data_IF_888544359220
#
_entry.id   IF_888544359220
#
_cell.length_a   1.000
_cell.length_b   1.000
_cell.length_c   1.000
_cell.angle_alpha   90.00
_cell.angle_beta   90.00
_cell.angle_gamma   90.00
#
_symmetry.space_group_name_H-M   'P 1'
#
loop_
_entity.id
_entity.type
_entity.pdbx_description
1 polymer ?
#
# COMPACT_ATOMS: atom_id res chain seq x y z
N UNK A 1 -65.20 -27.61 18.34
CA UNK A 1 -65.98 -28.44 19.56
C UNK A 1 -64.94 -28.80 20.43
N UNK A 2 -64.49 -28.09 21.94
CA UNK A 2 -63.97 -28.71 22.50
C UNK A 2 -62.98 -29.93 22.14
N UNK A 3 -61.52 -29.40 23.01
CA UNK A 3 -61.19 -29.52 24.43
C UNK A 3 -60.04 -30.35 24.97
N UNK A 4 -59.54 -30.18 25.37
CA UNK A 4 -59.05 -30.86 26.64
C UNK A 4 -57.26 -30.57 26.75
N UNK A 5 -57.07 -29.65 28.06
CA UNK A 5 -55.77 -29.49 28.81
C UNK A 5 -55.92 -30.72 29.87
N UNK A 6 -54.97 -30.84 30.19
CA UNK A 6 -54.62 -31.04 31.70
C UNK A 6 -53.22 -31.07 31.67
N UNK A 7 -52.54 -30.73 33.01
CA UNK A 7 -50.99 -30.09 33.44
C UNK A 7 -50.15 -30.80 34.21
N UNK A 8 -48.87 -30.10 34.28
CA UNK A 8 -47.75 -29.69 35.48
C UNK A 8 -47.19 -31.80 35.54
N UNK A 9 -45.89 -31.85 36.07
CA UNK A 9 -45.63 -30.52 37.14
C UNK A 9 -44.38 -30.15 36.30
N UNK A 10 -43.58 -28.53 37.59
CA UNK A 10 -42.62 -28.13 37.72
C UNK A 10 -41.20 -29.04 38.64
N UNK A 11 -40.28 -29.37 37.45
CA UNK A 11 -39.27 -29.20 38.59
C UNK A 11 -37.95 -28.59 38.49
N UNK A 12 -37.55 -28.12 39.65
CA UNK A 12 -36.47 -27.04 39.80
C UNK A 12 -35.00 -27.61 39.28
N UNK A 13 -34.68 -26.95 38.23
CA UNK A 13 -33.07 -27.51 37.91
C UNK A 13 -31.98 -26.26 38.62
N UNK A 14 -31.36 -26.21 39.40
CA UNK A 14 -30.66 -25.55 39.96
C UNK A 14 -29.18 -25.80 39.03
N UNK A 15 -28.96 -23.72 38.35
CA UNK A 15 -27.77 -24.23 37.40
C UNK A 15 -26.15 -24.12 38.46
N UNK A 16 -26.08 -25.41 38.07
CA UNK A 16 -23.93 -25.56 38.57
C UNK A 16 -23.22 -24.63 37.88
N UNK A 17 -23.04 -23.34 38.09
CA UNK A 17 -21.79 -22.87 37.43
C UNK A 17 -20.44 -23.67 37.89
N UNK A 18 -19.78 -24.25 36.67
CA UNK A 18 -18.92 -25.29 36.45
C UNK A 18 -17.62 -23.86 35.70
N UNK A 19 -16.65 -23.26 36.63
CA UNK A 19 -16.03 -22.57 35.07
C UNK A 19 -14.57 -23.35 34.94
N UNK A 20 -14.55 -22.53 33.65
CA UNK A 20 -13.50 -23.43 32.76
C UNK A 20 -11.57 -23.26 32.65
N UNK A 21 -11.15 -23.69 32.63
CA UNK A 21 -9.81 -24.01 33.38
C UNK A 21 -9.39 -22.64 32.33
N UNK A 22 -8.42 -21.70 33.85
CA UNK A 22 -7.15 -20.76 33.32
C UNK A 22 -6.21 -21.33 32.38
N UNK A 23 -6.57 -20.36 31.39
CA UNK A 23 -5.33 -20.35 30.26
C UNK A 23 -4.76 -19.58 30.69
N UNK A 24 -3.11 -19.77 31.15
CA UNK A 24 -2.18 -18.66 31.10
C UNK A 24 -2.14 -18.22 29.77
N UNK A 25 -1.99 -16.59 29.86
CA UNK A 25 -2.51 -15.70 29.09
C UNK A 25 -0.87 -15.15 29.45
N UNK A 26 0.01 -15.21 28.20
CA UNK A 26 1.49 -14.80 28.34
C UNK A 26 1.45 -13.76 28.34
N UNK A 27 1.99 -12.58 29.30
CA UNK A 27 1.94 -10.95 30.49
C UNK A 27 2.03 -10.49 28.48
N UNK A 28 1.26 -9.33 29.02
CA UNK A 28 0.75 -8.34 27.80
C UNK A 28 2.63 -7.78 26.97
N UNK A 29 3.04 -7.75 26.01
CA UNK A 29 4.11 -6.73 25.61
C UNK A 29 3.13 -5.68 25.29
N UNK A 30 4.75 -5.17 26.07
CA UNK A 30 4.38 -3.45 26.17
C UNK A 30 4.01 -2.91 25.16
N UNK A 31 2.90 -2.12 25.43
CA UNK A 31 2.24 -1.21 24.60
C UNK A 31 3.41 -0.50 23.81
N UNK A 32 3.34 -0.37 21.92
CA UNK A 32 3.97 0.27 21.11
C UNK A 32 3.73 1.83 21.59
N UNK A 33 3.13 2.19 22.44
CA UNK A 33 2.47 3.15 22.38
C UNK A 33 4.19 3.90 23.64
N UNK A 34 4.19 3.10 25.03
CA UNK A 34 4.96 3.61 25.90
C UNK A 34 6.60 3.57 25.42
N UNK A 35 7.04 3.09 24.31
CA UNK A 35 8.62 3.00 24.03
C UNK A 35 8.77 4.32 23.32
N UNK A 36 7.48 4.93 22.74
CA UNK A 36 7.53 5.93 21.89
C UNK A 36 6.73 7.37 22.52
N UNK A 37 6.52 7.02 23.59
CA UNK A 37 6.56 8.53 24.57
C UNK A 37 7.71 8.11 25.72
N UNK A 38 8.35 7.25 26.02
CA UNK A 38 9.91 6.91 27.41
C UNK A 38 10.79 7.20 26.37
N UNK A 39 10.75 7.44 24.72
CA UNK A 39 11.90 8.71 23.95
C UNK A 39 11.92 9.46 23.99
N UNK A 40 10.82 10.29 24.48
CA UNK A 40 10.30 11.59 24.16
C UNK A 40 11.04 12.37 25.67
N UNK A 41 12.47 12.10 25.71
CA UNK A 41 13.24 12.66 27.17
C UNK A 41 13.26 14.29 26.36
N UNK A 42 12.52 15.16 27.29
CA UNK A 42 13.60 17.04 27.17
C UNK A 42 14.37 16.87 28.09
N UNK A 43 15.86 16.91 27.57
CA UNK A 43 16.72 17.12 27.40
C UNK A 43 17.27 18.50 26.96
N UNK A 44 17.82 19.52 27.86
CA UNK A 44 18.33 20.92 27.25
C UNK A 44 19.79 20.59 26.44
N UNK A 45 19.67 21.31 25.15
CA UNK A 45 20.86 21.67 24.66
C UNK A 45 21.64 20.23 24.27
N UNK A 46 22.64 19.89 25.57
CA UNK A 46 23.78 18.98 24.84
C UNK A 46 23.39 17.71 24.38
N UNK A 47 22.36 16.83 25.34
CA UNK A 47 21.55 15.80 25.25
C UNK A 47 20.81 15.26 24.30
N UNK A 48 20.13 16.53 23.56
CA UNK A 48 19.76 16.03 22.53
C UNK A 48 20.51 15.75 21.10
N UNK A 49 21.71 16.23 20.84
CA UNK A 49 22.26 15.54 19.97
C UNK A 49 22.71 13.69 20.38
N UNK A 50 22.89 13.22 21.48
CA UNK A 50 23.44 12.22 21.31
C UNK A 50 22.23 11.46 21.71
N UNK A 51 21.30 11.75 21.86
CA UNK A 51 20.00 11.18 21.83
C UNK A 51 19.52 10.65 20.63
N UNK A 52 19.63 11.80 19.99
CA UNK A 52 19.09 11.77 18.47
C UNK A 52 20.09 11.17 17.48
N UNK A 53 21.41 10.61 18.31
CA UNK A 53 22.17 9.86 17.26
C UNK A 53 21.98 8.78 17.86
N UNK A 54 21.88 8.25 18.87
CA UNK A 54 21.67 6.91 19.45
C UNK A 54 20.29 6.07 19.38
N UNK A 55 19.21 7.48 19.06
CA UNK A 55 18.15 6.57 17.97
C UNK A 55 17.90 6.36 16.58
N UNK A 56 18.75 7.07 15.64
CA UNK A 56 19.48 6.79 14.85
C UNK A 56 20.43 5.27 14.52
N UNK A 57 20.81 5.28 15.55
CA UNK A 57 21.73 4.06 15.49
C UNK A 57 20.70 2.69 15.53
N UNK A 58 19.73 2.65 16.92
CA UNK A 58 19.17 1.75 16.97
C UNK A 58 18.19 1.73 15.85
N UNK A 59 17.66 2.89 15.20
CA UNK A 59 16.70 2.77 13.65
C UNK A 59 17.54 1.96 12.93
N UNK A 60 18.55 2.06 12.40
CA UNK A 60 19.60 1.56 11.80
C UNK A 60 19.85 -0.07 12.10
N UNK A 61 19.92 -0.49 13.01
CA UNK A 61 20.07 -1.61 13.80
C UNK A 61 19.08 -2.81 13.42
N UNK A 62 18.01 -2.13 13.64
CA UNK A 62 16.54 -2.55 13.50
C UNK A 62 15.90 -2.49 12.04
N UNK A 63 16.43 -2.10 11.03
CA UNK A 63 15.77 -1.90 9.78
C UNK A 63 16.92 -1.63 8.79
N UNK A 64 18.61 -1.46 9.02
CA UNK A 64 19.53 -1.73 7.75
C UNK A 64 19.81 -3.03 7.84
N UNK A 65 19.82 -2.87 5.86
CA UNK A 65 19.86 -4.23 5.31
C UNK A 65 21.65 -4.20 5.41
N UNK A 66 22.51 -5.30 6.04
CA UNK A 66 23.60 -5.73 5.81
C UNK A 66 24.03 -4.97 4.66
N UNK A 67 25.66 -4.26 4.44
CA UNK A 67 26.14 -4.14 3.23
C UNK A 67 26.43 -4.70 2.31
N UNK A 68 26.62 -5.40 2.50
CA UNK A 68 26.88 -6.64 1.44
C UNK A 68 25.86 -7.07 0.41
N UNK A 69 24.74 -7.02 1.34
CA UNK A 69 23.46 -7.39 0.46
C UNK A 69 22.88 -6.42 -0.03
N UNK A 70 22.91 -4.75 0.72
CA UNK A 70 23.03 -3.54 0.02
C UNK A 70 23.34 -3.46 -1.40
N UNK A 71 24.48 -3.58 -1.46
CA UNK A 71 25.40 -3.64 -2.64
C UNK A 71 25.05 -4.44 -4.08
N UNK A 72 24.30 -5.81 -3.02
CA UNK A 72 24.29 -6.68 -3.94
C UNK A 72 22.60 -6.20 -5.01
N UNK A 73 21.91 -5.95 -4.39
CA UNK A 73 20.77 -5.61 -4.63
C UNK A 73 20.57 -4.17 -5.23
N UNK A 74 21.94 -3.42 -4.92
CA UNK A 74 22.04 -2.30 -5.67
C UNK A 74 22.39 -2.41 -6.97
N UNK A 75 23.72 -3.51 -7.08
CA UNK A 75 23.85 -4.39 -8.17
C UNK A 75 22.91 -4.73 -9.52
N UNK A 76 22.30 -5.42 -8.91
CA UNK A 76 20.28 -5.93 -9.24
C UNK A 76 20.29 -5.12 -10.27
N UNK A 77 19.76 -4.33 -9.03
CA UNK A 77 18.88 -2.98 -9.86
C UNK A 77 18.93 -2.35 -11.22
N UNK A 78 20.62 -1.75 -10.43
CA UNK A 78 21.33 -0.98 -11.60
C UNK A 78 21.64 -2.12 -13.38
N UNK A 79 22.03 -3.18 -12.93
CA UNK A 79 22.06 -4.04 -14.19
C UNK A 79 20.39 -4.33 -14.78
N UNK A 80 19.67 -4.03 -14.17
CA UNK A 80 18.51 -4.67 -14.50
C UNK A 80 18.61 -6.40 -14.40
N UNK A 81 19.40 -6.79 -13.83
CA UNK A 81 19.39 -8.66 -13.66
C UNK A 81 19.67 -8.88 -12.21
N UNK A 82 18.52 -9.91 -11.84
CA UNK A 82 18.52 -10.31 -10.63
C UNK A 82 19.96 -11.08 -9.79
N UNK A 83 20.96 -11.88 -11.10
CA UNK A 83 21.80 -12.34 -10.72
C UNK A 83 23.21 -11.41 -10.55
N UNK A 84 23.53 -10.52 -10.92
CA UNK A 84 24.42 -9.70 -10.37
C UNK A 84 24.52 -9.35 -9.31
N UNK A 85 23.95 -9.32 -8.12
CA UNK A 85 24.31 -9.18 -6.97
C UNK A 85 24.92 -11.19 -6.26
N UNK A 86 25.10 -12.04 -7.14
CA UNK A 86 25.69 -12.88 -6.71
C UNK A 86 27.10 -13.13 -6.13
N UNK A 87 27.87 -12.12 -6.11
CA UNK A 87 29.22 -12.23 -5.18
C UNK A 87 28.95 -11.58 -3.67
N UNK A 88 27.64 -11.46 -3.43
CA UNK A 88 27.48 -10.94 -2.41
C UNK A 88 26.85 -12.40 -0.94
N UNK A 89 27.10 -13.52 -1.89
CA UNK A 89 27.08 -15.10 -1.41
C UNK A 89 27.77 -14.89 0.07
N UNK A 90 26.99 -15.72 0.89
CA UNK A 90 27.87 -16.16 2.25
C UNK A 90 27.33 -17.73 2.31
N UNK A 91 27.66 -18.67 2.55
CA UNK A 91 27.43 -20.03 2.59
C UNK A 91 27.50 -19.74 4.38
N UNK A 92 26.00 -20.92 5.36
CA UNK A 92 25.59 -20.67 6.40
C UNK A 92 26.99 -20.82 7.41
N UNK A 93 27.99 -21.33 7.30
CA UNK A 93 29.16 -21.44 7.94
C UNK A 93 29.97 -21.08 8.26
N UNK A 94 30.10 -19.54 7.36
CA UNK A 94 31.71 -18.60 7.05
C UNK A 94 31.23 -17.30 8.04
N UNK A 95 30.12 -17.05 8.65
CA UNK A 95 29.85 -16.11 9.70
C UNK A 95 30.33 -16.32 11.60
N UNK A 96 30.46 -17.61 10.97
CA UNK A 96 30.90 -18.19 12.58
C UNK A 96 32.59 -18.24 12.61
N UNK A 97 32.91 -17.91 11.72
CA UNK A 97 34.78 -17.96 12.23
C UNK A 97 35.23 -16.45 11.40
N UNK A 98 35.04 -15.44 12.54
CA UNK A 98 35.60 -14.30 12.11
C UNK A 98 37.13 -14.75 12.20
N UNK A 99 37.53 -13.53 10.95
CA UNK A 99 38.78 -13.47 10.50
C UNK A 99 39.24 -12.39 9.87
N UNK A 100 39.95 -11.09 10.81
CA UNK A 100 40.79 -10.28 10.16
C UNK A 100 41.61 -10.73 8.78
N UNK A 101 41.06 -10.02 7.60
CA UNK A 101 41.60 -9.82 6.19
C UNK A 101 41.80 -8.17 5.76
N UNK A 102 42.97 -8.02 5.90
CA UNK A 102 43.26 -6.27 5.27
C UNK A 102 43.15 -6.63 3.76
N UNK A 103 42.82 -5.70 3.25
CA UNK A 103 43.32 -5.24 1.48
C UNK A 103 42.80 -4.23 1.20
N UNK A 104 43.83 -2.64 1.20
CA UNK A 104 43.39 -1.65 0.99
C UNK A 104 43.20 -1.54 -0.19
N UNK A 105 41.81 -0.32 -0.60
CA UNK A 105 41.67 0.19 -2.15
C UNK A 105 41.07 1.41 -1.61
N UNK A 106 41.30 2.41 -1.91
CA UNK A 106 40.16 3.50 -1.79
C UNK A 106 38.87 3.79 -1.83
N UNK A 107 38.04 3.77 -0.89
CA UNK A 107 36.70 4.23 -1.30
C UNK A 107 36.36 5.56 -1.00
N UNK A 108 35.64 6.06 -2.31
CA UNK A 108 34.79 7.07 -2.53
C UNK A 108 34.41 7.55 -1.10
N UNK A 109 34.14 8.71 -0.77
CA UNK A 109 33.66 9.17 0.77
C UNK A 109 31.97 8.77 0.76
N UNK A 110 31.61 7.40 1.06
CA UNK A 110 30.36 7.10 1.68
C UNK A 110 30.33 7.00 2.74
N UNK A 111 29.27 7.16 3.44
CA UNK A 111 28.98 8.03 4.93
C UNK A 111 29.56 6.61 5.97
N UNK A 112 30.37 7.30 6.86
CA UNK A 112 30.75 6.01 7.60
C UNK A 112 30.09 5.18 8.52
N UNK A 113 28.78 5.91 8.87
CA UNK A 113 27.63 4.93 9.65
C UNK A 113 26.90 3.65 9.14
N UNK A 114 27.49 3.72 7.52
CA UNK A 114 27.06 2.52 6.52
C UNK A 114 27.96 1.10 6.38
N UNK A 115 28.49 1.38 7.41
CA UNK A 115 29.88 0.16 7.75
C UNK A 115 29.39 -0.58 8.59
N UNK A 116 28.29 -0.11 9.70
CA UNK A 116 28.03 -1.01 10.69
C UNK A 116 26.99 -1.96 10.90
N UNK A 117 26.29 -1.99 9.92
CA UNK A 117 25.20 -3.43 9.75
C UNK A 117 26.23 -4.61 9.96
N UNK A 118 25.38 -5.15 10.87
CA UNK A 118 25.80 -6.76 11.63
C UNK A 118 25.45 -7.22 10.10
N UNK A 119 26.58 -8.57 10.08
CA UNK A 119 26.60 -9.53 9.18
C UNK A 119 25.13 -10.19 8.75
N UNK A 120 24.51 -10.27 10.30
CA UNK A 120 23.31 -10.72 10.27
C UNK A 120 22.08 -9.97 10.31
N UNK A 121 20.76 -10.54 9.86
CA UNK A 121 19.74 -9.81 9.12
C UNK A 121 19.08 -9.02 9.96
N UNK A 122 18.93 -7.85 10.02
CA UNK A 122 17.98 -6.92 11.37
C UNK A 122 16.77 -7.82 11.41
N UNK A 123 16.06 -7.54 12.51
CA UNK A 123 14.66 -8.33 12.97
C UNK A 123 13.36 -7.41 12.47
N UNK A 124 13.51 -6.23 11.99
CA UNK A 124 12.48 -5.31 10.77
C UNK A 124 13.20 -4.81 9.79
N UNK A 125 13.70 -5.72 8.67
CA UNK A 125 13.88 -4.69 7.27
C UNK A 125 13.16 -4.47 7.08
N UNK A 126 13.24 -2.93 6.41
CA UNK A 126 12.25 -1.88 6.05
C UNK A 126 12.98 -0.96 4.82
N UNK A 127 12.24 -0.92 4.02
CA UNK A 127 12.83 -0.12 2.34
C UNK A 127 11.73 0.94 2.58
N UNK A 128 11.73 1.73 2.03
CA UNK A 128 10.85 3.13 1.83
C UNK A 128 11.18 3.73 0.42
N UNK A 129 9.68 3.80 -0.07
CA UNK A 129 9.75 4.33 -1.33
C UNK A 129 8.81 5.86 -1.46
N UNK A 130 9.39 6.77 -2.17
CA UNK A 130 9.46 8.03 -1.51
C UNK A 130 8.81 8.68 -3.16
N UNK A 131 7.36 9.14 -3.30
CA UNK A 131 6.71 9.74 -4.31
C UNK A 131 7.29 11.25 -3.78
N UNK A 132 8.60 11.83 -4.68
CA UNK A 132 8.71 13.00 -4.70
C UNK A 132 7.34 14.29 -4.92
N UNK A 133 6.95 14.38 -6.04
CA UNK A 133 5.77 15.14 -6.26
C UNK A 133 4.44 15.39 -5.62
N UNK A 134 4.31 13.80 -4.28
CA UNK A 134 3.82 13.81 -3.45
C UNK A 134 4.53 15.39 -2.42
N UNK A 135 2.98 15.52 -1.29
CA UNK A 135 2.71 16.58 -0.23
C UNK A 135 3.21 17.71 -0.25
N UNK A 136 3.33 18.66 -1.61
CA UNK A 136 3.62 19.81 -1.57
C UNK A 136 4.57 20.61 -1.58
N UNK A 137 5.73 19.64 -2.28
CA UNK A 137 7.21 19.55 -2.61
C UNK A 137 7.62 19.23 -0.65
N UNK A 138 7.24 18.52 -0.04
CA UNK A 138 7.40 18.04 1.37
C UNK A 138 8.46 16.34 0.41
N UNK A 139 8.05 16.02 -0.61
CA UNK A 139 8.99 14.95 -0.96
C UNK A 139 10.32 14.80 -0.92
N UNK A 140 11.10 15.38 -1.72
CA UNK A 140 12.66 15.36 -1.61
C UNK A 140 13.08 15.90 -0.19
N UNK A 141 12.86 16.34 0.69
CA UNK A 141 13.06 17.06 1.78
C UNK A 141 12.92 15.71 2.82
N UNK A 142 11.76 15.01 2.65
CA UNK A 142 11.42 13.61 3.40
C UNK A 142 12.74 12.47 2.89
N UNK A 143 12.73 12.39 1.61
CA UNK A 143 13.94 11.55 1.28
C UNK A 143 15.18 11.27 1.70
N UNK A 144 15.30 12.39 1.70
CA UNK A 144 16.82 12.87 2.59
C UNK A 144 17.08 12.93 3.83
N UNK A 145 15.39 12.98 4.62
CA UNK A 145 15.89 12.44 6.04
C UNK A 145 15.73 10.75 6.09
N UNK A 146 14.94 10.11 5.51
CA UNK A 146 14.62 8.79 5.46
C UNK A 146 16.16 7.99 5.19
N UNK A 147 16.68 8.48 4.10
CA UNK A 147 18.20 8.06 3.60
C UNK A 147 18.95 8.47 4.81
N UNK A 148 18.79 9.92 5.19
CA UNK A 148 19.89 9.66 6.55
C UNK A 148 19.26 8.75 7.89
N UNK A 149 18.39 8.29 8.11
CA UNK A 149 17.70 7.12 9.08
C UNK A 149 18.19 6.12 8.92
N UNK A 150 17.90 5.12 7.39
CA UNK A 150 17.98 3.98 7.45
C UNK A 150 18.66 3.18 5.79
N UNK A 151 19.52 4.54 5.28
CA UNK A 151 20.04 3.93 3.87
C UNK A 151 19.55 4.80 2.64
N UNK A 152 20.59 5.42 2.12
CA UNK A 152 20.34 5.82 0.85
C UNK A 152 20.03 4.31 -0.03
N UNK A 153 20.85 3.35 -0.09
CA UNK A 153 20.23 2.43 -0.24
C UNK A 153 18.83 1.28 -0.30
N UNK A 154 18.03 1.92 0.77
CA UNK A 154 17.14 1.13 1.33
C UNK A 154 15.70 2.19 0.82
N UNK A 155 16.24 3.40 -0.35
CA UNK A 155 15.06 4.94 0.06
C UNK A 155 15.18 4.73 -1.65
N UNK A 156 13.59 4.58 -2.49
CA UNK A 156 13.89 4.45 -3.67
C UNK A 156 12.60 5.94 -3.89
N UNK A 157 13.38 6.19 -4.55
CA UNK A 157 12.35 7.54 -5.43
C UNK A 157 11.73 7.26 -6.57
N UNK A 158 10.31 7.08 -5.93
CA UNK A 158 9.31 6.41 -7.88
C UNK A 158 9.23 7.02 -8.80
N UNK A 159 9.97 8.35 -8.94
CA UNK A 159 10.34 8.72 -10.68
C UNK A 159 11.89 8.43 -10.92
N UNK A 160 12.25 7.50 -10.45
CA UNK A 160 13.31 6.36 -10.65
C UNK A 160 13.65 5.34 -10.82
N UNK A 161 13.34 4.66 -9.61
CA UNK A 161 12.98 3.26 -9.71
C UNK A 161 11.58 2.68 -9.70
N UNK A 162 10.72 1.93 -10.87
CA UNK A 162 9.22 2.17 -10.33
C UNK A 162 9.74 0.65 -9.52
N UNK A 163 8.02 0.38 -8.81
CA UNK A 163 8.19 -0.35 -7.85
C UNK A 163 7.99 -1.68 -8.56
N UNK A 164 7.76 -2.11 -10.02
CA UNK A 164 7.58 -3.42 -10.75
C UNK A 164 9.54 -3.59 -10.84
N UNK A 165 10.46 -2.76 -10.87
CA UNK A 165 12.08 -2.82 -11.16
C UNK A 165 12.31 -3.46 -9.91
N UNK A 166 11.60 -2.92 -8.43
CA UNK A 166 12.42 -3.43 -7.12
C UNK A 166 11.72 -4.63 -7.19
N UNK A 167 10.30 -5.31 -7.51
CA UNK A 167 10.21 -6.41 -7.57
C UNK A 167 10.91 -7.84 -7.77
N UNK A 168 11.03 -7.27 -9.54
CA UNK A 168 11.99 -7.99 -10.08
C UNK A 168 13.06 -8.40 -9.95
N UNK A 169 14.30 -7.12 -9.73
CA UNK A 169 15.41 -6.80 -9.58
C UNK A 169 16.38 -7.06 -7.92
N UNK A 170 15.39 -6.52 -7.44
CA UNK A 170 15.66 -6.15 -5.46
C UNK A 170 15.14 -7.57 -4.92
N UNK A 171 13.92 -7.96 -4.97
CA UNK A 171 13.26 -9.46 -4.43
C UNK A 171 13.79 -10.40 -5.30
N UNK A 172 14.08 -10.43 -6.61
CA UNK A 172 14.60 -11.66 -7.17
C UNK A 172 16.30 -11.86 -7.06
N UNK A 173 16.96 -10.94 -7.04
CA UNK A 173 18.10 -11.10 -6.09
C UNK A 173 18.06 -11.31 -4.83
N UNK A 174 17.41 -11.26 -3.80
CA UNK A 174 17.42 -11.73 -1.95
C UNK A 174 16.84 -13.04 -2.49
N UNK A 175 15.78 -13.83 -3.31
CA UNK A 175 15.55 -14.64 -3.34
C UNK A 175 16.43 -15.92 -3.86
N UNK A 176 16.99 -15.27 -5.06
CA UNK A 176 18.76 -16.32 -5.35
C UNK A 176 19.30 -16.14 -4.43
N UNK A 177 19.89 -14.81 -3.70
CA UNK A 177 20.35 -15.52 -2.72
C UNK A 177 20.46 -16.26 -1.43
N UNK A 178 19.08 -16.24 -1.21
CA UNK A 178 18.45 -17.14 -0.47
C UNK A 178 18.14 -19.13 -1.21
N UNK A 179 18.21 -18.80 -2.31
CA UNK A 179 17.75 -20.34 -2.67
C UNK A 179 19.39 -20.80 -2.81
N UNK A 180 20.42 -19.76 -2.92
CA UNK A 180 22.37 -20.54 -3.05
C UNK A 180 21.92 -21.09 -1.53
N UNK A 181 21.47 -20.04 -0.32
CA UNK A 181 21.74 -20.83 0.81
C UNK A 181 22.39 -19.82 1.78
N UNK A 182 22.07 -18.35 1.81
CA UNK A 182 22.15 -17.49 2.18
C UNK A 182 20.96 -17.11 3.18
N UNK A 183 21.74 -16.87 4.83
CA UNK A 183 20.68 -17.34 5.72
C UNK A 183 19.88 -16.24 5.57
N UNK A 184 21.09 -14.78 5.56
CA UNK A 184 20.28 -13.44 5.81
C UNK A 184 19.81 -13.41 4.67
N UNK A 185 20.34 -13.09 3.40
CA UNK A 185 19.23 -13.03 2.26
C UNK A 185 17.61 -13.73 2.55
N UNK A 186 17.95 -14.78 3.14
CA UNK A 186 16.41 -15.35 3.59
C UNK A 186 15.94 -14.56 4.30
N UNK A 187 16.49 -14.67 5.42
CA UNK A 187 15.88 -13.67 6.75
C UNK A 187 15.52 -12.55 6.20
N UNK A 188 16.14 -11.42 5.47
CA UNK A 188 15.82 -10.25 5.05
C UNK A 188 14.30 -10.22 4.16
N UNK A 189 14.26 -11.40 3.51
CA UNK A 189 13.65 -11.67 1.90
C UNK A 189 11.59 -12.03 2.83
N UNK A 190 12.15 -12.64 3.89
CA UNK A 190 10.98 -13.38 4.81
C UNK A 190 10.24 -11.76 5.49
N UNK A 191 10.90 -11.11 6.09
CA UNK A 191 10.55 -10.12 7.38
C UNK A 191 10.89 -8.96 6.62
N UNK A 192 10.97 -8.85 5.29
CA UNK A 192 11.23 -7.04 5.19
C UNK A 192 9.91 -6.65 5.13
N UNK A 193 9.61 -5.27 5.32
CA UNK A 193 8.72 -4.56 5.52
C UNK A 193 8.75 -3.08 4.48
N UNK A 194 7.72 -2.67 3.82
CA UNK A 194 7.99 -1.50 2.98
C UNK A 194 7.35 -0.84 3.18
N UNK A 195 7.93 0.68 2.94
CA UNK A 195 7.07 1.99 3.82
C UNK A 195 7.00 2.95 2.83
N UNK A 196 6.09 3.43 1.92
CA UNK A 196 5.29 3.88 1.11
C UNK A 196 5.15 5.90 1.69
N UNK A 197 5.50 6.79 1.08
CA UNK A 197 5.71 7.81 1.34
C UNK A 197 5.16 8.99 0.11
N UNK A 198 3.23 9.14 0.19
CA UNK A 198 2.85 9.56 -1.26
C UNK A 198 1.51 9.33 -0.57
N UNK A 199 0.60 9.83 -1.71
CA UNK A 199 -1.31 9.39 -1.48
C UNK A 199 -1.25 8.29 -2.19
N UNK A 200 -3.08 8.04 -2.08
CA UNK A 200 -3.21 6.65 -1.64
C UNK A 200 -3.34 6.14 -3.46
N UNK A 201 -3.01 7.20 -4.32
CA UNK A 201 -2.83 6.18 -5.64
C UNK A 201 -1.16 5.87 -5.92
N UNK A 202 -0.32 6.39 -4.84
CA UNK A 202 0.98 6.15 -4.78
C UNK A 202 1.01 4.65 -3.85
N UNK A 203 0.21 4.64 -2.85
CA UNK A 203 0.38 3.53 -2.33
C UNK A 203 -0.14 2.25 -2.97
N UNK A 204 -1.59 2.59 -3.61
CA UNK A 204 -1.93 1.96 -4.63
C UNK A 204 -1.14 0.94 -5.88
N UNK A 205 -0.84 1.76 -6.14
CA UNK A 205 0.53 1.44 -7.32
C UNK A 205 1.68 0.61 -6.52
N UNK A 206 2.48 1.01 -5.52
CA UNK A 206 3.60 0.11 -4.88
C UNK A 206 2.90 -1.56 -4.34
N UNK A 207 1.58 -1.20 -3.94
CA UNK A 207 0.60 -2.81 -3.79
C UNK A 207 0.25 -3.51 -4.83
N UNK A 208 -0.07 -2.98 -5.95
CA UNK A 208 -0.47 -3.45 -7.32
C UNK A 208 0.74 -3.96 -7.28
N UNK A 209 1.67 -3.79 -7.39
CA UNK A 209 3.04 -4.73 -8.28
C UNK A 209 3.52 -5.90 -6.81
N UNK A 210 3.29 -5.28 -5.68
CA UNK A 210 3.63 -5.80 -4.57
C UNK A 210 2.49 -7.69 -4.55
N UNK A 211 1.75 -7.18 -4.73
CA UNK A 211 0.34 -8.15 -5.55
C UNK A 211 0.60 -9.32 -6.53
N UNK A 212 1.45 -8.86 -7.61
CA UNK A 212 1.79 -9.79 -8.20
C UNK A 212 2.87 -10.97 -7.78
N UNK A 213 3.87 -10.51 -6.55
CA UNK A 213 3.92 -11.22 -5.95
C UNK A 213 2.94 -12.87 -6.02
N UNK A 214 2.36 -12.53 -5.72
CA UNK A 214 0.87 -13.08 -5.43
C UNK A 214 0.59 -14.12 -6.53
N UNK A 215 0.38 -13.67 -7.57
CA UNK A 215 0.17 -14.19 -8.79
C UNK A 215 1.12 -15.02 -9.05
N UNK A 216 2.56 -14.59 -8.54
CA UNK A 216 3.91 -15.22 -9.02
C UNK A 216 3.97 -16.73 -8.38
N UNK A 217 3.17 -16.57 -7.22
CA UNK A 217 2.95 -17.27 -6.03
C UNK A 217 4.67 -17.25 -5.26
N UNK A 218 5.00 -16.44 -5.04
CA UNK A 218 6.26 -15.67 -4.45
C UNK A 218 5.96 -14.98 -3.52
N UNK A 219 5.84 -16.02 -2.16
CA UNK A 219 5.73 -15.83 -0.85
C UNK A 219 6.73 -15.21 0.22
N UNK A 220 7.19 -14.51 1.35
CA UNK A 220 5.57 -13.30 1.60
C UNK A 220 5.30 -12.64 1.03
N UNK A 221 4.18 -12.10 0.83
CA UNK A 221 3.86 -10.41 0.36
C UNK A 221 4.41 -9.30 1.52
N UNK A 222 5.67 -8.22 1.08
CA UNK A 222 5.74 -7.79 2.20
C UNK A 222 4.75 -6.46 2.59
N UNK A 223 4.40 -6.78 3.91
CA UNK A 223 3.41 -5.74 4.85
C UNK A 223 3.75 -4.50 4.26
N UNK A 224 3.23 -3.28 4.06
CA UNK A 224 2.92 -1.89 3.64
C UNK A 224 2.45 -1.27 4.60
N UNK A 225 3.53 -0.12 5.32
CA UNK A 225 3.16 1.04 6.21
C UNK A 225 3.02 2.35 5.34
N UNK A 226 2.60 3.47 5.53
CA UNK A 226 1.82 4.61 4.70
C UNK A 226 2.91 5.77 5.89
N UNK A 227 3.06 6.83 5.15
CA UNK A 227 3.32 7.91 5.34
C UNK A 227 2.24 9.03 4.50
N UNK A 228 1.45 9.42 5.11
CA UNK A 228 0.30 10.42 4.61
C UNK A 228 0.52 11.73 3.68
N UNK A 229 1.13 11.37 2.23
CA UNK A 229 1.83 13.06 1.44
C UNK A 229 0.71 13.36 0.62
N UNK A 230 -0.28 12.65 0.87
CA UNK A 230 -1.79 12.77 -0.36
C UNK A 230 -2.60 14.03 0.93
N UNK A 231 -4.04 14.16 -0.30
CA UNK A 231 -4.76 15.18 0.11
C UNK A 231 -6.22 14.51 0.95
N UNK A 232 -6.25 13.09 0.42
CA UNK A 232 -7.15 12.11 0.46
C UNK A 232 -6.78 11.25 1.77
N UNK A 233 -5.76 10.41 1.41
CA UNK A 233 -5.15 9.79 2.47
C UNK A 233 -6.36 8.45 3.32
N UNK A 234 -7.15 8.09 2.60
CA UNK A 234 -8.01 7.03 2.88
C UNK A 234 -7.48 5.91 3.47
N UNK A 235 -6.48 5.06 2.58
CA UNK A 235 -6.23 3.86 3.62
C UNK A 235 -5.42 4.45 4.69
N UNK A 236 -4.60 5.58 4.66
CA UNK A 236 -3.77 6.14 5.84
C UNK A 236 -4.53 6.08 6.98
N UNK A 237 -5.56 6.82 6.68
CA UNK A 237 -6.75 6.56 8.14
C UNK A 237 -7.56 5.46 8.46
N UNK A 238 -7.67 4.37 7.73
CA UNK A 238 -8.52 2.81 8.00
C UNK A 238 -7.23 2.45 8.72
N UNK A 239 -6.41 2.39 8.16
CA UNK A 239 -4.97 1.98 8.81
C UNK A 239 -3.84 2.25 9.75
N UNK A 240 -4.59 3.62 10.59
CA UNK A 240 -4.27 4.31 11.62
C UNK A 240 -2.88 5.17 11.63
N UNK A 241 -2.57 5.16 10.06
CA UNK A 241 -1.25 5.88 9.66
C UNK A 241 -2.20 7.63 9.95
N UNK A 242 -2.67 8.18 9.89
CA UNK A 242 -3.12 8.96 9.75
C UNK A 242 -3.69 9.72 8.65
N UNK A 243 -4.05 11.16 8.95
CA UNK A 243 -5.34 12.01 7.86
C UNK A 243 -4.33 12.57 7.17
N UNK A 244 -2.68 12.90 7.58
CA UNK A 244 -1.50 13.58 6.92
C UNK A 244 -0.42 13.72 7.91
N UNK A 245 0.42 13.69 6.99
CA UNK A 245 1.99 14.51 7.69
C UNK A 245 2.14 15.00 8.11
N UNK A 246 2.42 15.45 9.41
CA UNK A 246 2.71 16.68 10.84
C UNK A 246 3.63 17.36 10.29
N UNK A 247 3.41 18.66 10.79
CA UNK A 247 3.91 20.28 10.50
C UNK A 247 5.64 19.97 11.02
N UNK A 248 6.13 18.53 12.08
CA UNK A 248 6.98 18.28 13.21
C UNK A 248 7.60 17.28 11.61
N UNK A 249 7.69 17.44 10.72
CA UNK A 249 8.20 16.12 9.54
C UNK A 249 9.35 15.50 10.09
N UNK A 250 10.45 16.03 10.32
CA UNK A 250 11.72 15.50 10.94
C UNK A 250 11.45 14.61 11.87
N UNK A 251 10.26 14.70 13.18
CA UNK A 251 10.40 13.44 13.90
C UNK A 251 9.14 12.72 13.41
N UNK A 252 8.50 13.89 12.74
CA UNK A 252 7.10 12.47 12.61
C UNK A 252 7.64 11.57 11.72
N UNK A 253 9.04 11.41 10.56
CA UNK A 253 9.62 10.55 10.04
C UNK A 253 10.36 9.70 10.80
N UNK A 254 10.49 9.77 11.72
CA UNK A 254 11.68 9.08 12.78
C UNK A 254 10.10 7.74 13.33
N UNK A 255 9.18 8.48 13.66
CA UNK A 255 7.99 7.96 14.31
C UNK A 255 7.69 6.51 13.74
N UNK A 256 7.16 7.55 12.25
CA UNK A 256 6.95 6.40 11.36
C UNK A 256 7.46 5.17 11.22
N UNK A 257 8.59 5.20 10.66
CA UNK A 257 9.72 4.15 10.64
C UNK A 257 9.54 3.18 12.18
N UNK A 258 9.23 3.78 13.41
CA UNK A 258 9.40 3.25 14.24
C UNK A 258 8.13 2.17 14.43
N UNK A 259 6.95 2.99 13.78
CA UNK A 259 5.53 2.35 13.65
C UNK A 259 6.06 1.49 13.27
N UNK A 260 6.25 1.43 12.00
CA UNK A 260 6.37 0.31 10.66
C UNK A 260 7.31 -0.95 11.14
N UNK A 261 8.35 -0.67 12.31
CA UNK A 261 9.24 -1.42 12.42
C UNK A 261 8.07 -2.55 13.60
N UNK A 262 7.93 -1.78 14.55
CA UNK A 262 6.95 -2.37 15.89
C UNK A 262 4.98 -3.02 15.53
N UNK A 263 4.69 -2.01 14.38
CA UNK A 263 3.49 -2.04 14.39
C UNK A 263 2.77 -3.57 14.05
N UNK A 264 1.63 -3.77 13.94
CA UNK A 264 1.40 -5.15 14.02
C UNK A 264 0.47 -5.51 12.49
N UNK A 265 0.81 -6.49 11.66
CA UNK A 265 0.24 -6.53 10.42
C UNK A 265 -1.24 -6.61 10.29
N UNK A 266 -1.95 -6.39 9.28
CA UNK A 266 -3.34 -6.76 9.32
C UNK A 266 -3.91 -6.37 7.67
N UNK A 267 -4.24 -7.39 6.88
CA UNK A 267 -5.14 -8.05 5.90
C UNK A 267 -5.63 -6.90 5.46
N UNK A 268 -5.51 -6.52 4.33
CA UNK A 268 -6.27 -5.52 3.11
C UNK A 268 -6.66 -6.09 1.84
N UNK A 269 -8.09 -6.07 1.67
CA UNK A 269 -8.69 -6.66 0.89
C UNK A 269 -8.25 -6.15 -0.32
N UNK A 270 -8.28 -6.51 -1.65
CA UNK A 270 -7.92 -6.01 -3.03
C UNK A 270 -9.14 -6.71 -3.72
N UNK A 271 -9.27 -5.36 -4.37
CA UNK A 271 -10.60 -5.26 -5.15
C UNK A 271 -10.17 -5.59 -7.24
N UNK A 272 -10.12 -6.53 -7.56
CA UNK A 272 -9.65 -6.65 -8.84
C UNK A 272 -11.29 -6.64 -9.80
N UNK A 273 -10.51 -5.21 -11.01
CA UNK A 273 -11.58 -4.84 -11.94
C UNK A 273 -11.35 -4.92 -12.81
N UNK A 274 -12.02 -5.31 -14.25
CA UNK A 274 -12.09 -5.51 -15.13
C UNK A 274 -12.97 -4.72 -15.91
N UNK A 275 -12.63 -3.08 -16.53
CA UNK A 275 -13.38 -2.60 -17.29
C UNK A 275 -13.48 -2.85 -19.05
N UNK A 276 -14.52 -3.76 -19.02
CA UNK A 276 -14.81 -3.52 -20.96
C UNK A 276 -14.99 -1.97 -21.49
N UNK A 277 -14.65 -2.03 -22.61
CA UNK A 277 -15.24 -0.65 -23.52
C UNK A 277 -15.65 -0.86 -24.86
N UNK A 278 -16.76 -0.38 -25.34
CA UNK A 278 -16.70 -0.87 -26.72
C UNK A 278 -15.53 -0.22 -27.47
N UNK A 279 -15.45 -0.72 -28.73
CA UNK A 279 -14.13 0.27 -29.31
C UNK A 279 -14.85 1.40 -30.10
N UNK A 280 -13.50 2.40 -29.76
CA UNK A 280 -13.63 3.57 -30.37
C UNK A 280 -13.55 3.57 -31.51
N UNK A 281 -14.57 3.77 -32.50
CA UNK A 281 -14.64 3.62 -33.55
C UNK A 281 -14.04 5.04 -35.32
N UNK A 282 -13.87 6.07 -34.32
CA UNK A 282 -13.29 7.15 -35.04
C UNK A 282 -11.69 7.86 -34.86
N UNK A 283 -11.57 8.35 -35.36
CA UNK A 283 -9.86 8.73 -36.11
C UNK A 283 -9.60 9.86 -34.91
N UNK A 284 -8.81 9.94 -33.74
CA UNK A 284 -7.79 10.32 -32.91
C UNK A 284 -7.99 9.52 -31.59
N UNK A 285 -6.68 9.03 -31.88
CA UNK A 285 -5.88 8.08 -30.63
C UNK A 285 -5.15 8.77 -29.96
N UNK A 286 -6.53 9.75 -28.79
CA UNK A 286 -5.66 10.42 -27.49
C UNK A 286 -4.81 8.84 -27.25
N UNK A 287 -3.44 8.85 -26.94
CA UNK A 287 -3.15 8.41 -26.14
C UNK A 287 -3.27 8.14 -24.51
N UNK A 288 -4.55 7.46 -24.07
CA UNK A 288 -5.04 7.92 -22.82
C UNK A 288 -4.30 7.50 -21.81
N UNK A 289 -3.39 8.29 -20.84
CA UNK A 289 -2.29 8.25 -19.17
C UNK A 289 -3.63 7.48 -18.68
N UNK A 290 -2.98 6.57 -18.62
CA UNK A 290 -4.03 5.36 -17.26
C UNK A 290 -3.42 5.70 -15.72
N UNK A 291 -3.94 5.62 -14.78
CA UNK A 291 -3.27 5.19 -13.48
C UNK A 291 -2.22 3.83 -13.59
N UNK A 292 -1.33 4.16 -12.38
CA UNK A 292 -0.42 3.05 -12.61
C UNK A 292 -1.08 1.60 -11.90
N UNK A 293 -2.11 2.08 -11.34
CA UNK A 293 -3.27 0.94 -11.20
C UNK A 293 -4.23 -0.31 -11.90
N UNK A 294 -4.21 0.56 -13.34
CA UNK A 294 -5.16 0.32 -14.17
C UNK A 294 -3.98 -0.48 -15.55
N UNK A 295 -3.79 -1.76 -16.15
CA UNK A 295 -3.36 -1.91 -17.12
C UNK A 295 -4.78 -2.34 -18.68
N UNK A 296 -3.80 -2.02 -19.70
CA UNK A 296 -4.65 -2.63 -20.85
C UNK A 296 -4.09 -4.04 -21.48
N UNK A 297 -4.91 -4.87 -21.12
CA UNK A 297 -5.02 -6.03 -21.76
C UNK A 297 -5.53 -6.17 -23.29
N UNK A 298 -5.81 -4.91 -23.85
CA UNK A 298 -5.97 -5.52 -25.33
C UNK A 298 -7.47 -5.36 -25.73
N UNK A 299 -7.84 -6.23 -26.76
CA UNK A 299 -8.84 -6.35 -27.59
C UNK A 299 -9.46 -7.97 -26.25
N UNK A 300 -10.62 -7.82 -26.51
CA UNK A 300 -11.19 -9.40 -26.00
C UNK A 300 -13.07 -9.30 -26.51
N UNK A 301 -13.04 -11.02 -26.56
CA UNK A 301 -14.06 -10.91 -26.93
C UNK A 301 -15.35 -10.79 -25.33
N UNK A 302 -16.83 -9.67 -25.94
CA UNK A 302 -17.59 -9.54 -25.31
C UNK A 302 -18.16 -10.58 -24.65
N UNK A 303 -18.51 -11.03 -23.16
CA UNK A 303 -18.97 -11.78 -22.59
C UNK A 303 -20.12 -11.36 -22.45
N UNK A 304 -21.05 -11.43 -23.21
CA UNK A 304 -22.23 -11.77 -23.05
C UNK A 304 -23.26 -12.38 -22.13
N UNK A 305 -23.86 -11.86 -21.17
CA UNK A 305 -24.57 -12.48 -20.04
C UNK A 305 -25.93 -13.06 -20.38
N UNK A 306 -26.59 -12.50 -22.00
CA UNK A 306 -27.93 -12.79 -22.51
C UNK A 306 -28.85 -11.79 -21.89
N UNK A 307 -28.51 -10.75 -21.02
CA UNK A 307 -29.33 -9.68 -20.51
C UNK A 307 -28.73 -8.36 -20.68
N UNK A 308 -28.43 -8.02 -21.82
CA UNK A 308 -27.95 -6.99 -22.47
C UNK A 308 -29.07 -6.77 -23.82
N UNK A 309 -29.93 -5.23 -23.80
CA UNK A 309 -30.73 -5.30 -25.27
C UNK A 309 -30.36 -4.55 -25.86
N UNK A 310 -29.79 -4.97 -27.26
CA UNK A 310 -29.28 -4.40 -28.21
C UNK A 310 -28.13 -4.93 -29.46
N UNK A 311 -27.59 -4.38 -30.11
CA UNK A 311 -26.52 -4.55 -30.57
C UNK A 311 -25.50 -4.94 -30.05
N UNK A 312 -24.97 -5.56 -29.56
CA UNK A 312 -23.47 -5.85 -28.80
C UNK A 312 -21.91 -5.60 -29.59
N UNK A 313 -21.34 -5.20 -29.19
CA UNK A 313 -20.02 -5.18 -30.11
C UNK A 313 -19.56 -6.64 -30.23
N UNK A 314 -18.86 -7.17 -31.31
CA UNK A 314 -18.19 -8.49 -30.88
C UNK A 314 -16.78 -8.04 -30.38
N UNK A 315 -16.52 -6.99 -30.53
CA UNK A 315 -14.75 -6.67 -29.84
C UNK A 315 -15.36 -5.92 -28.84
N UNK A 316 -14.45 -6.13 -27.61
CA UNK A 316 -14.32 -4.64 -27.08
C UNK A 316 -13.33 -4.42 -26.21
N UNK A 317 -12.48 -3.22 -25.75
CA UNK A 317 -11.42 -2.89 -25.29
C UNK A 317 -11.39 -3.90 -23.95
N UNK A 318 -10.39 -4.59 -23.03
CA UNK A 318 -10.69 -4.76 -22.05
C UNK A 318 -9.53 -4.36 -20.96
N UNK A 319 -9.54 -3.43 -20.27
CA UNK A 319 -8.82 -3.01 -19.01
C UNK A 319 -8.65 -3.43 -17.55
N UNK A 320 -7.88 -3.92 -16.92
CA UNK A 320 -7.68 -4.35 -14.98
C UNK A 320 -6.94 -3.77 -14.70
N UNK A 321 -7.11 -3.77 -13.23
CA UNK A 321 -6.65 -2.95 -12.19
C UNK A 321 -7.22 -3.45 -11.21
N UNK A 322 -5.81 -2.89 -10.10
CA UNK A 322 -6.45 -3.62 -8.46
C UNK A 322 -6.90 -2.07 -7.95
N UNK A 323 -7.95 -2.28 -6.90
CA UNK A 323 -8.38 -1.15 -6.61
C UNK A 323 -8.42 -1.74 -4.75
N UNK A 324 -8.60 -0.57 -3.85
CA UNK A 324 -8.02 -0.87 -2.75
C UNK A 324 -9.07 -0.21 -1.26
N UNK A 325 -9.82 1.02 -2.26
CA UNK A 325 -10.34 1.97 -1.62
C UNK A 325 -12.01 1.79 -1.84
N UNK A 326 -12.06 2.17 -3.24
CA UNK A 326 -13.58 2.22 -4.06
C UNK A 326 -13.22 2.49 -4.75
N UNK A 327 -14.11 2.37 -5.73
CA UNK A 327 -14.43 2.68 -7.16
C UNK A 327 -15.92 3.24 -7.68
N UNK A 328 -15.67 3.85 -8.55
CA UNK A 328 -16.85 5.14 -8.78
C UNK A 328 -17.27 5.29 -10.26
N UNK A 329 -18.74 5.08 -10.65
CA UNK A 329 -19.10 5.54 -12.05
C UNK A 329 -20.05 7.12 -11.83
N UNK A 330 -20.27 7.71 -12.35
CA UNK A 330 -21.08 8.79 -12.82
C UNK A 330 -20.47 10.53 -11.67
N UNK A 331 -21.17 11.21 -11.00
CA UNK A 331 -20.80 12.00 -10.82
C UNK A 331 -19.94 12.14 -10.01
N UNK A 332 -19.30 11.67 -8.86
CA UNK A 332 -18.55 11.26 -8.19
C UNK A 332 -17.00 10.99 -8.77
N UNK A 333 -16.92 10.26 -10.12
CA UNK A 333 -15.38 9.79 -10.96
C UNK A 333 -15.41 11.21 -11.64
N UNK A 334 -16.85 11.83 -12.13
CA UNK A 334 -16.50 13.38 -13.11
C UNK A 334 -15.83 14.40 -12.01
N UNK A 335 -16.05 14.15 -11.02
CA UNK A 335 -15.85 15.74 -9.96
C UNK A 335 -13.92 15.41 -9.92
N UNK A 336 -14.07 13.93 -9.46
CA UNK A 336 -12.12 13.38 -9.17
C UNK A 336 -11.61 13.65 -10.69
N UNK A 337 -11.91 13.12 -11.87
CA UNK A 337 -11.52 13.61 -13.13
C UNK A 337 -11.00 14.58 -12.95
N UNK A 338 -12.38 15.86 -13.33
CA UNK A 338 -12.02 17.13 -13.29
C UNK A 338 -10.92 18.13 -12.15
N UNK A 339 -11.25 17.02 -11.01
CA UNK A 339 -9.69 18.29 -9.95
C UNK A 339 -8.37 17.39 -10.42
N UNK A 340 -8.54 15.73 -10.57
CA UNK A 340 -7.25 15.15 -11.62
C UNK A 340 -6.61 16.35 -12.69
N UNK A 341 -7.71 16.57 -13.64
CA UNK A 341 -6.64 16.88 -14.92
C UNK A 341 -6.38 18.92 -14.35
N UNK A 342 -7.20 19.74 -13.20
CA UNK A 342 -6.58 20.75 -13.03
C UNK A 342 -5.45 20.96 -12.53
N UNK A 343 -5.35 19.30 -11.69
CA UNK A 343 -4.17 19.24 -11.02
C UNK A 343 -3.07 19.42 -11.42
N UNK A 344 -3.46 18.65 -13.26
CA UNK A 344 -1.91 18.19 -13.88
C UNK A 344 -1.76 19.58 -14.72
N UNK A 345 -2.54 20.53 -14.90
CA UNK A 345 -3.05 21.43 -16.21
C UNK A 345 -2.08 22.29 -14.89
N UNK A 346 -2.93 22.79 -13.92
CA UNK A 346 -2.39 23.59 -12.81
C UNK A 346 -1.70 23.47 -11.78
N UNK A 347 -0.77 23.09 -11.35
CA UNK A 347 -0.03 22.31 -10.47
C UNK A 347 0.02 23.54 -9.12
N UNK A 348 0.02 24.72 -9.29
CA UNK A 348 0.57 25.93 -8.35
C UNK A 348 -0.78 26.31 -7.85
N UNK A 349 -1.93 25.91 -8.41
CA UNK A 349 -3.33 26.04 -7.69
C UNK A 349 -3.79 25.08 -6.50
N UNK A 350 -3.21 23.87 -7.30
CA UNK A 350 -3.20 22.67 -6.05
C UNK A 350 -2.20 22.20 -5.20
N UNK A 351 -1.44 23.00 -4.49
CA UNK A 351 -0.19 22.86 -3.71
C UNK A 351 -0.24 22.53 -2.72
N UNK A 352 -1.60 22.24 -2.07
CA UNK A 352 -1.76 21.81 -0.68
C UNK A 352 -3.00 21.59 -0.25
N UNK A 353 -3.35 20.70 0.63
CA UNK A 353 -4.26 19.87 1.21
C UNK A 353 -5.30 20.93 1.51
N UNK A 354 -5.14 21.81 1.66
CA UNK A 354 -6.64 22.65 2.24
C UNK A 354 -7.16 23.19 1.10
N UNK A 355 -6.17 23.94 0.28
CA UNK A 355 -6.55 24.15 -1.64
C UNK A 355 -7.02 23.41 -2.61
N UNK A 356 -6.58 21.86 -1.92
CA UNK A 356 -7.02 20.91 -2.83
C UNK A 356 -8.46 20.64 -2.45
N UNK A 357 -8.71 20.65 -1.41
CA UNK A 357 -10.23 19.91 -0.46
C UNK A 357 -11.13 21.38 -1.14
N UNK A 358 -10.50 22.39 -1.33
CA UNK A 358 -11.63 23.90 -1.17
C UNK A 358 -12.03 23.47 -3.17
N UNK A 359 -11.26 23.31 -3.71
CA UNK A 359 -11.24 23.17 -5.20
C UNK A 359 -12.24 22.01 -5.50
N UNK A 360 -11.84 20.44 -4.81
CA UNK A 360 -12.69 19.11 -4.87
C UNK A 360 -14.32 19.71 -4.61
N UNK A 361 -14.13 20.53 -3.60
CA UNK A 361 -16.02 20.95 -3.05
C UNK A 361 -16.50 21.90 -4.31
N UNK A 362 -15.58 22.91 -4.72
CA UNK A 362 -16.02 23.62 -6.01
C UNK A 362 -16.35 22.81 -7.09
N UNK A 363 -15.91 22.11 -7.37
CA UNK A 363 -16.02 20.81 -8.67
C UNK A 363 -17.82 20.36 -8.19
N UNK A 364 -17.32 19.27 -6.92
CA UNK A 364 -18.79 18.79 -6.38
C UNK A 364 -19.90 19.87 -6.16
N UNK A 365 -19.92 21.03 -6.36
CA UNK A 365 -21.02 22.40 -6.22
C UNK A 365 -21.57 22.37 -7.79
N UNK A 366 -20.60 22.38 -8.50
CA UNK A 366 -20.71 22.37 -10.23
C UNK A 366 -21.37 21.31 -10.76
N UNK A 367 -21.23 20.62 -10.14
CA UNK A 367 -21.85 19.15 -10.93
C UNK A 367 -23.12 17.99 -10.58
N UNK A 368 -23.40 18.73 -9.12
CA UNK A 368 -24.71 17.90 -8.93
C UNK A 368 -25.29 18.68 -7.58
N UNK A 369 -24.66 19.03 -7.01
CA UNK A 369 -25.62 19.62 -5.31
C UNK A 369 -26.10 20.87 -5.95
N UNK A 370 -25.80 21.88 -6.68
CA UNK A 370 -26.94 22.64 -6.79
C UNK A 370 -27.46 22.63 -8.36
N UNK A 371 -27.07 22.17 -9.34
CA UNK A 371 -27.10 22.20 -10.48
C UNK A 371 -27.36 20.83 -11.07
N UNK A 372 -27.96 19.99 -11.25
CA UNK A 372 -28.47 18.74 -11.78
C UNK A 372 -28.47 19.33 -13.37
N UNK A 373 -27.59 18.97 -13.97
CA UNK A 373 -27.91 19.34 -15.44
C UNK A 373 -29.27 17.94 -15.55
N UNK A 374 -30.36 18.62 -15.64
CA UNK A 374 -31.69 17.79 -16.27
C UNK A 374 -31.22 17.21 -16.68
N UNK A 375 -31.21 15.80 -17.22
CA UNK A 375 -30.95 15.35 -18.64
C UNK A 375 -32.04 15.23 -19.29
N UNK A 376 -32.46 15.97 -20.29
CA UNK A 376 -33.48 15.91 -21.47
C UNK A 376 -34.24 14.43 -21.37
N UNK A 377 -33.41 13.57 -21.27
CA UNK A 377 -34.08 12.39 -21.59
C UNK A 377 -34.98 11.83 -20.10
N UNK A 378 -36.15 11.46 -20.10
CA UNK A 378 -37.00 11.09 -18.96
C UNK A 378 -36.64 9.31 -19.08
N UNK A 379 -35.80 8.63 -20.01
CA UNK A 379 -35.87 7.30 -19.79
C UNK A 379 -34.40 6.99 -19.00
N UNK A 380 -33.15 8.15 -18.85
CA UNK A 380 -32.08 7.82 -18.19
C UNK A 380 -32.55 8.62 -16.66
N UNK A 381 -33.75 8.45 -16.47
CA UNK A 381 -33.82 8.89 -14.87
C UNK A 381 -33.56 8.09 -13.89
N UNK A 382 -33.29 8.25 -12.86
CA UNK A 382 -32.94 6.90 -11.89
C UNK A 382 -32.10 6.06 -12.39
N UNK A 383 -31.57 5.46 -11.16
CA UNK A 383 -30.56 4.52 -11.25
C UNK A 383 -30.80 3.23 -11.84
N UNK A 384 -31.95 3.31 -11.22
CA UNK A 384 -32.97 1.51 -12.41
C UNK A 384 -32.68 1.50 -13.89
N UNK A 385 -32.96 2.59 -14.30
CA UNK A 385 -32.22 2.55 -15.73
C UNK A 385 -31.62 2.73 -16.40
N UNK A 386 -30.41 3.01 -15.58
CA UNK A 386 -29.11 3.59 -16.21
C UNK A 386 -27.81 2.19 -15.70
N UNK A 387 -28.30 1.91 -14.66
CA UNK A 387 -27.34 0.65 -14.12
C UNK A 387 -28.16 -1.00 -13.71
N UNK A 388 -27.72 -1.99 -13.97
CA UNK A 388 -28.38 -3.00 -13.54
C UNK A 388 -26.98 -3.73 -12.95
N UNK A 389 -27.32 -4.51 -11.81
CA UNK A 389 -26.21 -5.10 -10.98
C UNK A 389 -26.75 -6.20 -10.68
N UNK A 390 -26.10 -7.06 -10.89
CA UNK A 390 -25.50 -8.34 -10.43
C UNK A 390 -24.91 -9.02 -9.33
N UNK A 391 -25.11 -9.97 -8.98
CA UNK A 391 -23.79 -10.73 -8.07
C UNK A 391 -23.65 -12.10 -8.41
N UNK A 392 -22.46 -13.22 -8.53
CA UNK A 392 -22.46 -14.39 -8.48
C UNK A 392 -21.92 -14.82 -7.22
N UNK A 393 -22.01 -15.74 -6.87
CA UNK A 393 -21.70 -16.02 -5.58
C UNK A 393 -20.42 -17.21 -5.86
N UNK A 394 -19.53 -17.46 -5.20
CA UNK A 394 -18.68 -18.32 -5.58
C UNK A 394 -19.29 -19.79 -5.32
N UNK A 395 -20.27 -20.62 -4.82
CA UNK A 395 -20.89 -21.64 -4.79
C UNK A 395 -21.91 -21.57 -6.04
N UNK A 396 -22.34 -20.48 -6.40
CA UNK A 396 -23.72 -20.46 -7.32
C UNK A 396 -22.50 -20.26 -9.19
N UNK A 397 -23.66 -20.72 -10.07
CA UNK A 397 -22.87 -21.01 -11.40
C UNK A 397 -23.87 -19.73 -12.33
N UNK A 398 -24.88 -19.33 -11.20
CA UNK A 398 -25.70 -17.94 -11.82
C UNK A 398 -25.67 -16.70 -11.35
N UNK A 399 -26.01 -15.70 -12.06
CA UNK A 399 -25.98 -14.73 -11.25
C UNK A 399 -27.25 -14.09 -11.06
N UNK A 400 -27.47 -13.04 -10.18
CA UNK A 400 -28.47 -12.63 -9.08
C UNK A 400 -28.40 -11.60 -9.43
N UNK A 401 -29.66 -11.21 -10.09
CA UNK A 401 -29.90 -9.33 -9.78
C UNK A 401 -30.14 -8.80 -8.63
N UNK A 402 -29.89 -7.53 -8.08
CA UNK A 402 -29.66 -7.11 -7.06
C UNK A 402 -30.48 -5.97 -7.29
N UNK A 403 -31.50 -5.62 -6.88
CA UNK A 403 -32.12 -3.90 -7.04
C UNK A 403 -31.65 -2.97 -6.74
N UNK A 404 -31.15 -2.26 -7.24
CA UNK A 404 -30.65 -1.22 -7.29
C UNK A 404 -31.73 -0.10 -6.79
N UNK A 405 -31.42 0.82 -5.41
CA UNK A 405 -32.53 1.90 -5.04
C UNK A 405 -32.41 2.84 -6.21
N UNK A 406 -33.72 3.88 -6.57
CA UNK A 406 -33.62 4.29 -7.93
C UNK A 406 -33.06 6.00 -7.27
N UNK A 407 -32.46 6.28 -6.34
CA UNK A 407 -31.43 7.42 -5.80
C UNK A 407 -30.40 7.58 -5.52
N UNK A 408 -29.81 6.42 -4.61
CA UNK A 408 -28.03 5.95 -4.57
C UNK A 408 -28.49 4.97 -4.07
N UNK A 409 -26.94 4.55 -4.24
CA UNK A 409 -26.45 3.28 -3.61
C UNK A 409 -25.16 3.28 -3.24
N UNK A 410 -25.02 3.39 -1.91
CA UNK A 410 -23.72 3.23 -1.25
C UNK A 410 -23.03 1.62 -0.45
N UNK A 411 -22.50 1.14 -1.80
CA UNK A 411 -22.10 -0.10 -0.99
C UNK A 411 -20.53 0.02 -0.06
N UNK A 412 -21.06 0.17 1.11
CA UNK A 412 -20.25 0.06 2.24
C UNK A 412 -20.15 -1.54 2.08
N UNK A 413 -19.07 -2.54 1.64
CA UNK A 413 -19.14 -3.56 2.08
C UNK A 413 -18.07 -4.20 3.15
#
# INVERSE_FOLDING_TARGET
MSSSASEQPRGDQVWSSSSPPRSSTPPPQPLVGGLIESLSFRSCGFGRAAVSAFEKEDLRARAALPQRLRAAVHAALRAKDPSAGAFAYVAGNAAARGGRGGGGGEVSAANPWFEVAHDDAPESPLVAFVNPRSGGRLGPVLKTRLQELIGEDQVFDLTIVKPSDFVQYVLGCLEQLADAGDHSAKSIRHNLRVMVAGGDGTVGWVLGCLGDLYVQNREPIPPVAVIPLGTGNDLSRSFGWGASFPFGWKAAAKRSLYKAIFGSVSCLDSWHIVVSMPERRDEEEEELDFPHSLRNLGECTFYDDGTAEGELPETVSCFDGVFYNYFSIGMDAQVAYGFHQLRDEKPFLASGPLSNKLIYAGYTCKQGWFFTQCISDPELRGLTNIIRLSIKRLDSSEWENIPVPSRQVEFQI
#
